data_IF_062579701103
#
_entry.id   IF_062579701103
#
_cell.length_a   1.000
_cell.length_b   1.000
_cell.length_c   1.000
_cell.angle_alpha   90.00
_cell.angle_beta   90.00
_cell.angle_gamma   90.00
#
_symmetry.space_group_name_H-M   'P 1'
#
loop_
_entity.id
_entity.type
_entity.pdbx_description
1 polymer ?
#
# COMPACT_ATOMS: atom_id res chain seq x y z
N UNK A 1 -0.11 -1.09 25.65
CA UNK A 1 -0.36 -2.09 24.69
C UNK A 1 -1.59 -1.31 24.10
N UNK A 2 -1.46 -0.10 23.29
CA UNK A 2 -3.05 0.79 23.43
C UNK A 2 -3.22 1.79 22.36
N UNK A 3 -1.75 1.65 21.18
CA UNK A 3 -2.38 2.47 19.99
C UNK A 3 -2.43 1.80 18.74
N UNK A 4 -1.47 0.84 18.80
CA UNK A 4 -1.39 -0.39 17.70
C UNK A 4 -3.00 -0.36 17.32
N UNK A 5 -3.75 -0.94 18.33
CA UNK A 5 -4.82 -1.88 17.79
C UNK A 5 -5.93 -0.66 17.36
N UNK A 6 -5.43 0.64 17.46
CA UNK A 6 -6.57 1.64 16.56
C UNK A 6 -6.12 1.48 14.83
N UNK A 7 -5.30 1.47 14.81
CA UNK A 7 -4.47 1.30 13.76
C UNK A 7 -4.97 0.20 12.38
N UNK A 8 -5.45 -1.39 13.05
CA UNK A 8 -6.15 -2.58 12.75
C UNK A 8 -7.12 -2.30 11.53
N UNK A 9 -7.79 -0.95 11.94
CA UNK A 9 -8.86 -0.74 10.55
C UNK A 9 -8.39 -0.30 9.28
N UNK A 10 -7.42 0.81 9.47
CA UNK A 10 -6.47 1.21 8.13
C UNK A 10 -5.60 -0.03 7.83
N UNK A 11 -5.10 -0.86 8.68
CA UNK A 11 -4.50 -1.79 8.22
C UNK A 11 -4.46 -2.76 7.25
N UNK A 12 -6.07 -3.07 8.06
CA UNK A 12 -6.98 -4.43 6.99
C UNK A 12 -7.69 -3.64 5.57
N UNK A 13 -7.88 -2.04 6.10
CA UNK A 13 -8.72 -1.70 4.47
C UNK A 13 -7.26 -1.60 3.55
N UNK A 14 -6.20 -1.40 3.61
CA UNK A 14 -5.01 -0.99 2.64
C UNK A 14 -4.60 -2.41 2.36
N UNK A 15 -4.80 -3.49 3.22
CA UNK A 15 -4.97 -5.05 2.73
C UNK A 15 -5.72 -5.61 1.68
N UNK A 16 -6.52 -4.91 2.04
CA UNK A 16 -7.72 -5.84 0.86
C UNK A 16 -7.90 -4.99 -0.23
N UNK A 17 -7.19 -4.12 -0.23
CA UNK A 17 -6.87 -2.87 -1.36
C UNK A 17 -5.21 -3.81 -2.30
N UNK A 18 -4.47 -4.40 -1.72
CA UNK A 18 -3.36 -5.11 -2.01
C UNK A 18 -3.76 -6.32 -2.88
N UNK A 19 -4.80 -6.89 -2.08
CA UNK A 19 -4.76 -7.92 -2.29
C UNK A 19 -6.02 -8.58 -3.42
N UNK A 20 -6.69 -7.15 -3.71
CA UNK A 20 -7.31 -7.04 -4.86
C UNK A 20 -6.52 -6.64 -6.11
N UNK A 21 -5.59 -6.15 -5.87
CA UNK A 21 -4.43 -5.87 -7.25
C UNK A 21 -3.75 -6.77 -7.23
N UNK A 22 -3.28 -7.65 -6.17
CA UNK A 22 -2.65 -9.19 -6.63
C UNK A 22 -3.87 -10.62 -7.41
N UNK A 23 -4.68 -10.02 -7.13
CA UNK A 23 -6.45 -10.68 -7.69
C UNK A 23 -6.02 -11.02 -8.86
N UNK A 24 -5.24 -9.66 -9.36
CA UNK A 24 -5.43 -10.02 -11.20
C UNK A 24 -4.22 -10.64 -11.77
N UNK A 25 -3.26 -10.44 -10.82
CA UNK A 25 -1.65 -10.98 -11.06
C UNK A 25 -1.41 -12.31 -11.32
N UNK A 26 -2.68 -13.27 -10.51
CA UNK A 26 -2.67 -14.68 -10.24
C UNK A 26 -2.05 -15.70 -11.37
N UNK A 27 -2.83 -15.12 -12.73
CA UNK A 27 -2.02 -16.05 -13.62
C UNK A 27 -0.53 -15.85 -14.48
N UNK A 28 0.26 -14.84 -14.11
CA UNK A 28 1.47 -14.44 -14.49
C UNK A 28 2.51 -15.94 -13.23
N UNK A 29 3.70 -16.23 -13.81
CA UNK A 29 4.19 -17.37 -13.52
C UNK A 29 5.09 -16.49 -12.23
N UNK A 30 5.73 -15.22 -12.14
CA UNK A 30 6.00 -14.14 -10.76
C UNK A 30 5.29 -12.92 -11.19
N UNK A 31 5.49 -12.18 -9.73
CA UNK A 31 4.90 -10.62 -9.60
C UNK A 31 5.85 -10.29 -8.57
N UNK A 32 6.43 -8.83 -9.32
CA UNK A 32 7.07 -8.00 -8.29
C UNK A 32 6.28 -7.49 -7.14
N UNK A 33 6.51 -7.52 -6.17
CA UNK A 33 5.84 -7.23 -5.05
C UNK A 33 5.87 -6.06 -4.28
N UNK A 34 7.29 -5.63 -4.46
CA UNK A 34 8.15 -5.04 -3.70
C UNK A 34 7.02 -3.19 -3.94
N UNK A 35 6.72 -2.56 -4.99
CA UNK A 35 5.95 -1.72 -4.87
C UNK A 35 4.87 -1.61 -4.58
N UNK A 36 4.17 -2.85 -4.82
CA UNK A 36 3.02 -3.08 -4.37
C UNK A 36 2.94 -2.69 -2.61
N UNK A 37 3.79 -3.77 -2.05
CA UNK A 37 4.03 -3.24 -0.74
C UNK A 37 4.24 -2.30 -0.17
N UNK A 38 5.19 -1.36 -0.70
CA UNK A 38 5.69 -0.07 -0.56
C UNK A 38 4.53 0.79 -0.57
N UNK A 39 3.82 0.69 -1.94
CA UNK A 39 2.96 1.81 -2.15
C UNK A 39 1.29 1.49 -0.51
N UNK A 40 1.50 0.09 -0.19
CA UNK A 40 0.43 -0.57 0.96
C UNK A 40 1.17 -0.12 2.27
N UNK A 41 1.96 0.17 2.47
CA UNK A 41 2.86 0.73 3.28
C UNK A 41 2.48 2.01 3.88
N UNK A 42 2.91 2.60 2.95
CA UNK A 42 2.82 3.97 2.42
C UNK A 42 1.69 4.73 2.81
N UNK A 43 -0.02 4.23 2.27
CA UNK A 43 -1.33 4.62 2.34
C UNK A 43 -1.21 4.29 4.26
N UNK A 44 -0.95 3.10 4.83
CA UNK A 44 -1.08 2.62 5.72
C UNK A 44 -0.57 4.06 7.07
N UNK A 45 0.53 4.26 6.98
CA UNK A 45 1.26 4.96 7.26
C UNK A 45 0.58 6.43 7.29
N UNK A 46 0.67 7.03 5.69
CA UNK A 46 -0.21 8.08 5.82
C UNK A 46 -1.54 8.40 6.61
N UNK A 47 -2.16 7.10 6.82
CA UNK A 47 -3.66 7.04 7.24
C UNK A 47 -3.30 7.08 8.85
N UNK A 48 -2.87 6.52 9.67
CA UNK A 48 -2.50 6.23 10.65
C UNK A 48 -1.57 7.24 11.65
N UNK A 49 -0.88 8.28 10.34
CA UNK A 49 -0.12 8.94 11.08
C UNK A 49 -0.99 10.67 10.76
N UNK A 50 -0.88 10.76 9.27
CA UNK A 50 -1.43 12.07 9.33
C UNK A 50 -3.39 11.93 9.05
N UNK A 51 -3.85 10.74 9.61
CA UNK A 51 -5.58 10.96 9.25
C UNK A 51 -5.76 11.03 7.75
N UNK A 52 -5.15 10.85 6.70
CA UNK A 52 -5.46 11.08 5.43
C UNK A 52 -5.31 9.91 4.37
N UNK A 53 -6.33 9.45 3.57
CA UNK A 53 -6.22 8.69 2.85
C UNK A 53 -5.47 9.32 1.55
N UNK A 54 -3.98 9.24 1.07
CA UNK A 54 -3.68 8.97 0.12
C UNK A 54 -3.94 8.65 -0.73
N UNK A 55 -4.54 7.09 -1.27
CA UNK A 55 -4.42 6.46 -2.49
C UNK A 55 -3.49 5.78 -3.37
N UNK A 56 -2.44 5.86 -2.60
CA UNK A 56 -1.04 5.21 -3.15
C UNK A 56 -1.08 4.47 -4.29
N UNK A 57 -1.86 3.17 -3.48
CA UNK A 57 -2.36 2.12 -4.01
C UNK A 57 -3.03 1.89 -5.45
N UNK A 58 -3.74 2.85 -5.71
CA UNK A 58 -4.54 2.98 -6.83
C UNK A 58 -4.28 3.90 -7.69
N UNK A 59 -3.70 4.97 -7.59
CA UNK A 59 -2.99 5.89 -8.45
C UNK A 59 -1.33 5.63 -8.32
N UNK A 60 -1.13 4.91 -9.75
CA UNK A 60 -0.10 4.29 -10.17
C UNK A 60 1.24 5.29 -10.30
N UNK A 61 0.61 6.49 -10.80
CA UNK A 61 1.44 7.55 -11.34
C UNK A 61 1.47 9.15 -9.96
N UNK A 62 1.35 8.28 -9.26
CA UNK A 62 1.98 9.34 -7.94
C UNK A 62 3.71 9.82 -8.00
N UNK A 63 4.23 10.51 -6.60
CA UNK A 63 5.30 11.21 -6.47
C UNK A 63 6.21 10.41 -6.03
N UNK A 64 5.44 9.23 -5.19
CA UNK A 64 5.92 8.21 -4.37
C UNK A 64 6.65 6.78 -5.11
N UNK A 65 5.57 6.25 -6.31
CA UNK A 65 6.52 5.72 -6.91
C UNK A 65 7.66 5.73 -8.15
N UNK A 66 7.57 7.30 -8.26
CA UNK A 66 8.69 8.14 -9.01
C UNK A 66 10.13 7.86 -8.20
N UNK A 67 9.82 7.96 -6.93
CA UNK A 67 10.88 8.16 -5.79
C UNK A 67 11.54 7.11 -5.74
N UNK A 68 10.36 5.84 -5.51
CA UNK A 68 11.10 4.67 -5.34
C UNK A 68 12.06 3.74 -6.55
N UNK A 69 10.97 4.00 -7.60
CA UNK A 69 12.02 3.89 -8.57
C UNK A 69 13.39 4.41 -8.82
N UNK A 70 13.39 5.43 -8.25
CA UNK A 70 14.97 6.41 -8.72
C UNK A 70 15.62 6.04 -7.11
N UNK A 71 15.24 5.05 -6.27
CA UNK A 71 16.33 4.46 -5.63
C UNK A 71 16.65 3.03 -5.41
N UNK A 72 16.55 2.31 -6.19
CA UNK A 72 16.93 1.10 -6.99
C UNK A 72 17.47 0.75 -8.29
#
# INVERSE_FOLDING_TARGET
>A
MSVLKNFIPAMNEHSRTLVKRWRKEIHKDSTDIYLDLSLCAFDILSETMLGIKVGAQEHEDNAFSKVIYCVH
#
